data_IF_363539201843
#
_entry.id   IF_363539201843
#
_cell.length_a   1.000
_cell.length_b   1.000
_cell.length_c   1.000
_cell.angle_alpha   90.00
_cell.angle_beta   90.00
_cell.angle_gamma   90.00
#
_symmetry.space_group_name_H-M   'P 1'
#
loop_
_entity.id
_entity.type
_entity.pdbx_description
1 polymer ?
#
# COMPACT_ATOMS: atom_id res chain seq x y z
N UNK A 1 -15.07 -19.46 -2.02
CA UNK A 1 -14.01 -18.55 -1.39
C UNK A 1 -14.43 -17.47 -1.55
N UNK A 2 -14.10 -16.37 -0.93
CA UNK A 2 -14.06 -14.68 -1.03
C UNK A 2 -12.82 -14.59 -2.13
N UNK A 3 -13.55 -13.52 -2.86
CA UNK A 3 -12.43 -13.24 -3.84
C UNK A 3 -11.91 -11.54 -3.10
N UNK A 4 -10.73 -11.34 -3.45
CA UNK A 4 -10.22 -10.09 -2.72
C UNK A 4 -9.58 -9.07 -3.90
N UNK A 5 -9.96 -8.33 -4.15
CA UNK A 5 -9.60 -6.97 -5.40
C UNK A 5 -8.32 -6.28 -4.19
N UNK A 6 -7.25 -6.26 -4.37
CA UNK A 6 -6.50 -5.25 -3.49
C UNK A 6 -6.20 -3.90 -4.34
N UNK A 7 -6.86 -2.66 -4.02
CA UNK A 7 -6.60 -2.24 -4.66
C UNK A 7 -5.29 -0.81 -3.83
N UNK A 8 -3.68 -0.81 -4.16
CA UNK A 8 -2.79 -0.21 -3.26
C UNK A 8 -1.34 0.08 -3.99
N UNK A 9 -0.80 0.17 -3.37
CA UNK A 9 0.70 0.61 -3.29
C UNK A 9 1.22 -0.40 -3.39
N UNK A 10 2.72 -0.72 -4.44
CA UNK A 10 3.47 -1.49 -4.59
C UNK A 10 5.17 -0.94 -4.48
N UNK A 11 5.75 -1.48 -3.50
CA UNK A 11 7.01 -0.57 -3.34
C UNK A 11 7.85 -2.04 -3.35
N UNK A 12 9.70 -1.32 -3.61
CA UNK A 12 10.43 -1.94 -3.24
C UNK A 12 11.52 -1.33 -1.71
N UNK A 13 11.37 -1.87 -0.83
CA UNK A 13 11.95 -1.75 0.34
C UNK A 13 13.50 -1.71 0.23
N UNK A 14 14.49 -0.87 -0.58
CA UNK A 14 15.99 -1.09 0.33
C UNK A 14 16.61 -0.97 1.43
N UNK A 15 16.73 -1.94 2.27
CA UNK A 15 17.26 -2.12 3.25
C UNK A 15 18.63 -1.93 3.45
N UNK A 16 19.09 -0.54 4.13
CA UNK A 16 20.46 -0.84 4.25
C UNK A 16 20.94 -0.73 5.86
N UNK A 17 21.68 -1.34 6.23
CA UNK A 17 22.44 -0.92 7.79
C UNK A 17 23.24 -0.49 7.69
N UNK A 18 23.15 0.58 8.36
CA UNK A 18 24.67 1.83 8.82
C UNK A 18 24.88 1.77 10.24
N UNK A 19 25.81 2.02 10.65
CA UNK A 19 26.67 1.68 12.21
C UNK A 19 25.95 2.85 12.54
N UNK A 20 25.70 4.01 12.18
CA UNK A 20 24.69 5.22 13.00
C UNK A 20 23.78 5.86 11.67
N UNK A 21 22.87 6.97 12.23
CA UNK A 21 22.48 7.52 11.47
C UNK A 21 22.91 8.83 10.99
N UNK A 22 23.69 8.83 9.39
CA UNK A 22 24.39 9.89 9.19
C UNK A 22 23.74 11.34 9.51
N UNK A 23 24.34 12.33 9.96
CA UNK A 23 23.98 13.54 10.02
C UNK A 23 24.42 14.57 8.71
N UNK A 24 23.98 16.31 8.35
CA UNK A 24 24.39 16.62 7.62
C UNK A 24 25.28 16.41 6.76
N UNK A 25 26.13 16.19 5.89
CA UNK A 25 26.90 16.54 5.41
C UNK A 25 28.28 15.29 6.05
N UNK A 26 28.01 14.19 6.39
CA UNK A 26 28.84 13.22 6.89
C UNK A 26 28.46 11.95 5.43
N UNK A 27 30.02 11.69 5.21
CA UNK A 27 29.03 10.24 4.65
C UNK A 27 30.12 9.56 5.14
N UNK A 28 29.04 8.35 5.57
CA UNK A 28 29.01 6.50 6.04
C UNK A 28 29.43 5.34 5.01
N UNK A 29 30.17 4.59 5.86
CA UNK A 29 30.28 3.17 4.69
C UNK A 29 29.32 2.60 5.21
N UNK A 30 28.13 2.09 4.25
CA UNK A 30 27.31 0.83 4.63
C UNK A 30 27.79 -0.30 4.57
N UNK A 31 27.11 -1.56 5.08
CA UNK A 31 27.24 -2.67 4.90
C UNK A 31 26.48 -2.96 3.74
N UNK A 32 25.76 -4.55 3.98
CA UNK A 32 25.07 -4.78 2.82
C UNK A 32 23.81 -3.98 2.53
N UNK A 33 23.01 -4.07 1.21
CA UNK A 33 21.88 -3.65 1.09
C UNK A 33 21.00 -4.78 0.57
N UNK A 34 19.70 -5.21 0.81
CA UNK A 34 18.40 -5.91 0.73
C UNK A 34 17.55 -5.11 0.04
N UNK A 35 17.12 -5.91 -1.07
CA UNK A 35 15.89 -5.65 -1.73
C UNK A 35 15.05 -6.05 -1.20
N UNK A 36 13.79 -5.82 -0.50
CA UNK A 36 12.39 -6.28 -0.12
C UNK A 36 11.00 -6.00 -0.61
N UNK A 37 10.10 -7.27 -1.27
CA UNK A 37 9.08 -6.34 -1.54
C UNK A 37 8.48 -6.00 -0.61
N UNK A 38 7.40 -4.68 -0.63
CA UNK A 38 6.80 -3.86 0.68
C UNK A 38 5.96 -3.41 0.05
N UNK A 39 5.52 -1.70 0.29
CA UNK A 39 4.11 -1.21 0.07
C UNK A 39 2.96 -2.20 0.56
N UNK A 40 1.98 -1.46 1.65
CA UNK A 40 1.10 -1.77 2.15
C UNK A 40 -0.16 -2.26 1.47
N UNK A 41 -0.25 -2.20 0.08
CA UNK A 41 -0.84 -2.82 -0.93
C UNK A 41 -0.56 -4.17 -1.20
N UNK A 42 0.88 -3.92 -1.96
CA UNK A 42 1.39 -5.81 -2.12
C UNK A 42 1.49 -6.62 -0.53
N UNK A 43 1.76 -5.92 0.61
CA UNK A 43 1.84 -6.41 1.25
C UNK A 43 0.80 -7.13 2.28
N UNK A 44 -0.11 -6.60 1.95
CA UNK A 44 -1.61 -7.03 2.26
C UNK A 44 -2.20 -8.13 1.59
N UNK A 45 -2.01 -7.96 -0.13
CA UNK A 45 -2.28 -8.77 -1.27
C UNK A 45 -1.61 -9.51 -0.86
N UNK A 46 -0.57 -10.13 -0.50
CA UNK A 46 0.41 -11.58 -0.37
C UNK A 46 0.37 -12.04 1.09
N UNK A 47 -0.09 -11.04 2.31
CA UNK A 47 -0.76 -12.34 3.46
C UNK A 47 -1.88 -12.32 3.02
N UNK A 48 -3.17 -12.29 2.37
CA UNK A 48 -4.33 -12.99 1.70
C UNK A 48 -3.94 -14.00 0.94
N UNK A 49 -3.36 -14.16 0.22
CA UNK A 49 -2.76 -15.44 -0.51
C UNK A 49 -2.02 -15.74 0.06
N UNK A 50 -1.21 -16.21 1.08
CA UNK A 50 -1.16 -17.01 1.26
C UNK A 50 -1.27 -17.08 2.52
N UNK A 51 -2.87 -16.97 2.86
CA UNK A 51 -4.01 -17.70 3.80
C UNK A 51 -5.08 -18.10 2.89
N UNK A 52 -4.98 -18.54 1.86
CA UNK A 52 -5.51 -19.18 0.46
C UNK A 52 -6.29 -18.43 -0.15
N UNK A 53 -6.55 -17.27 0.18
CA UNK A 53 -7.47 -16.05 -0.54
C UNK A 53 -7.43 -16.22 -2.28
N UNK A 54 -8.61 -16.28 -2.65
CA UNK A 54 -8.37 -15.68 -4.57
C UNK A 54 -7.96 -14.42 -4.26
N UNK A 55 -7.03 -13.62 -4.50
CA UNK A 55 -6.59 -12.27 -4.36
C UNK A 55 -5.91 -11.81 -5.84
N UNK A 56 -6.77 -11.03 -6.27
CA UNK A 56 -6.27 -9.94 -7.45
C UNK A 56 -5.12 -8.44 -7.23
N UNK A 57 -4.39 -8.00 -7.84
CA UNK A 57 -3.68 -7.31 -7.23
C UNK A 57 -4.35 -6.23 -7.96
N UNK A 58 -4.48 -4.62 -7.91
CA UNK A 58 -4.26 -3.87 -8.65
C UNK A 58 -3.80 -2.04 -8.41
N UNK A 59 -2.66 -1.84 -9.11
CA UNK A 59 -1.97 -0.76 -8.78
C UNK A 59 -0.99 -0.49 -9.98
N UNK A 60 0.05 0.65 -9.85
CA UNK A 60 0.72 0.99 -10.67
C UNK A 60 2.40 0.38 -10.21
N UNK A 61 3.34 -0.11 -11.36
CA UNK A 61 4.55 -0.41 -11.04
C UNK A 61 5.10 0.60 -12.42
N UNK A 62 6.63 0.96 -12.45
CA UNK A 62 7.51 0.86 -13.14
C UNK A 62 7.73 -0.02 -14.43
N UNK A 63 8.59 0.45 -15.57
CA UNK A 63 8.88 -0.08 -16.66
C UNK A 63 10.60 -0.45 -15.81
N UNK A 64 11.05 -0.99 -15.16
CA UNK A 64 12.17 -1.40 -14.54
C UNK A 64 12.11 -3.20 -13.78
N UNK A 65 13.51 -3.27 -13.31
CA UNK A 65 13.71 -4.46 -12.08
C UNK A 65 12.60 -4.89 -11.13
N UNK A 66 12.31 -3.33 -10.36
CA UNK A 66 11.56 -3.31 -8.99
C UNK A 66 10.30 -3.57 -9.27
N UNK A 67 9.75 -3.91 -10.94
CA UNK A 67 8.64 -3.99 -10.77
C UNK A 67 8.06 -5.89 -11.07
N UNK A 68 9.70 -6.09 -11.53
CA UNK A 68 9.69 -7.84 -11.44
C UNK A 68 9.82 -8.38 -9.96
N UNK A 69 10.22 -7.68 -8.92
CA UNK A 69 10.34 -8.33 -7.64
C UNK A 69 9.18 -8.08 -7.29
N UNK A 70 8.18 -7.38 -7.12
CA UNK A 70 6.47 -7.18 -6.95
C UNK A 70 6.05 -8.39 -6.98
N UNK A 71 6.29 -8.41 -8.78
CA UNK A 71 5.22 -9.60 -9.57
C UNK A 71 5.78 -11.05 -9.02
N UNK A 72 7.08 -10.93 -9.05
CA UNK A 72 7.40 -12.85 -8.37
C UNK A 72 6.91 -12.96 -7.17
N UNK A 73 7.36 -12.11 -6.23
CA UNK A 73 6.80 -12.24 -4.83
C UNK A 73 5.24 -12.36 -4.91
N UNK A 74 4.18 -11.67 -5.60
CA UNK A 74 3.24 -11.96 -5.17
C UNK A 74 2.70 -12.99 -5.87
N UNK A 75 2.85 -13.33 -6.89
CA UNK A 75 2.66 -14.23 -7.66
C UNK A 75 2.98 -16.26 -7.01
N UNK A 76 4.16 -15.78 -6.12
CA UNK A 76 4.87 -17.10 -4.97
C UNK A 76 4.01 -17.60 -4.69
N UNK A 77 2.30 -16.71 -4.26
CA UNK A 77 1.55 -16.71 -3.35
C UNK A 77 0.02 -16.89 -3.74
N UNK A 78 0.34 -16.83 -5.52
CA UNK A 78 -1.20 -17.31 -5.76
C UNK A 78 -1.92 -15.80 -6.80
N UNK A 79 -1.22 -14.85 -6.35
CA UNK A 79 -1.84 -13.66 -6.15
C UNK A 79 -1.96 -13.43 -7.86
N UNK A 80 -2.81 -12.70 -8.60
CA UNK A 80 -3.13 -12.00 -9.81
C UNK A 80 -2.53 -10.98 -9.77
N UNK A 81 -1.69 -10.70 -10.85
CA UNK A 81 -0.92 -9.25 -10.48
C UNK A 81 -1.15 -9.09 -12.55
N UNK A 82 -1.93 -9.55 -13.42
CA UNK A 82 -1.65 -9.36 -14.53
C UNK A 82 -2.92 -8.06 -14.62
N UNK A 83 -3.02 -7.19 -13.68
CA UNK A 83 -3.69 -6.06 -13.96
C UNK A 83 -3.29 -4.85 -13.48
N UNK A 84 -1.96 -5.16 -13.12
CA UNK A 84 -0.90 -3.81 -13.05
C UNK A 84 -0.39 -3.18 -13.95
N UNK A 85 -1.15 -1.83 -13.77
CA UNK A 85 -0.16 -0.57 -14.82
C UNK A 85 1.06 -0.53 -14.97
N UNK A 86 1.70 -0.91 -15.95
CA UNK A 86 3.04 -0.14 -15.99
C UNK A 86 2.81 0.97 -16.36
N UNK A 87 3.80 2.41 -15.47
CA UNK A 87 4.10 3.83 -15.86
C UNK A 87 5.63 3.75 -16.44
N UNK A 88 5.64 4.07 -17.84
CA UNK A 88 7.26 3.75 -18.39
C UNK A 88 7.70 5.18 -17.88
N UNK A 89 7.33 6.38 -17.81
CA UNK A 89 8.25 7.59 -17.56
C UNK A 89 8.39 7.61 -15.96
N UNK A 90 7.31 6.48 -15.14
CA UNK A 90 8.49 6.37 -13.00
C UNK A 90 8.81 5.28 -13.27
N UNK A 91 9.75 5.03 -12.01
CA UNK A 91 9.79 4.09 -11.50
C UNK A 91 9.07 3.65 -10.44
N UNK A 92 8.70 2.36 -10.11
CA UNK A 92 8.23 1.65 -9.33
C UNK A 92 8.48 2.03 -7.84
N UNK A 93 7.53 1.84 -6.75
CA UNK A 93 7.57 2.55 -5.43
C UNK A 93 9.34 1.91 -5.04
N UNK A 94 9.37 3.19 -3.97
CA UNK A 94 10.54 2.71 -3.59
C UNK A 94 10.40 2.72 -2.09
N UNK A 95 11.39 2.38 -0.89
CA UNK A 95 11.10 3.08 0.00
C UNK A 95 12.90 3.00 -0.07
N UNK A 96 13.79 3.88 0.72
CA UNK A 96 15.30 3.75 1.32
C UNK A 96 14.71 3.66 2.81
N UNK A 97 15.43 2.93 3.54
CA UNK A 97 15.23 2.48 4.95
C UNK A 97 16.84 2.03 5.25
N UNK A 98 17.17 3.10 6.40
CA UNK A 98 18.25 2.89 6.71
C UNK A 98 17.89 2.35 8.18
N UNK A 99 18.68 1.30 9.03
CA UNK A 99 18.79 0.56 10.19
C UNK A 99 20.19 0.97 10.77
N UNK A 100 19.77 1.50 11.87
CA UNK A 100 21.30 1.42 12.84
C UNK A 100 21.70 0.49 13.72
N UNK A 101 22.92 0.52 14.39
CA UNK A 101 22.84 -1.07 15.40
C UNK A 101 22.15 -0.68 16.70
N UNK A 102 21.19 0.31 16.61
CA UNK A 102 20.49 0.35 17.74
C UNK A 102 18.76 -0.21 17.90
N UNK A 103 18.39 -0.75 15.72
CA UNK A 103 17.45 -0.86 15.79
C UNK A 103 16.10 0.20 15.05
N UNK A 104 17.22 1.94 15.31
CA UNK A 104 16.49 2.62 14.88
C UNK A 104 16.21 2.56 13.55
N UNK A 105 15.03 3.32 12.58
CA UNK A 105 15.12 3.09 11.34
C UNK A 105 14.72 4.82 11.01
N UNK A 106 14.96 4.81 9.67
CA UNK A 106 14.54 6.19 9.11
C UNK A 106 14.71 5.97 7.33
N UNK A 107 13.28 6.00 7.31
CA UNK A 107 12.34 6.16 5.75
C UNK A 107 12.54 7.13 5.13
N UNK A 108 12.76 7.11 3.77
CA UNK A 108 12.41 7.99 2.97
C UNK A 108 11.84 7.27 1.47
N UNK A 109 10.17 7.34 1.62
CA UNK A 109 9.39 7.06 0.62
C UNK A 109 9.62 7.70 -0.77
N UNK A 110 9.93 7.27 -2.07
CA UNK A 110 9.89 7.59 -3.13
C UNK A 110 8.45 6.60 -3.80
N UNK A 111 7.28 7.50 -3.99
CA UNK A 111 5.95 6.91 -4.42
C UNK A 111 5.74 6.35 -6.16
N UNK A 112 6.68 6.51 -6.73
CA UNK A 112 6.96 6.55 -8.21
C UNK A 112 5.24 6.44 -8.97
N UNK A 113 5.66 5.50 -9.32
CA UNK A 113 4.07 4.90 -10.21
C UNK A 113 2.82 4.89 -9.27
N UNK A 114 3.00 4.50 -8.09
CA UNK A 114 2.01 4.09 -7.06
C UNK A 114 1.15 5.66 -7.40
N UNK A 115 1.98 7.01 -7.04
CA UNK A 115 1.57 8.24 -7.25
C UNK A 115 0.67 8.82 -8.40
N UNK A 116 0.65 7.61 -9.72
CA UNK A 116 -0.13 8.01 -10.93
C UNK A 116 -1.15 7.37 -11.07
N UNK A 117 -1.80 6.90 -9.72
CA UNK A 117 -3.05 6.04 -10.24
C UNK A 117 -3.87 6.73 -9.63
N UNK A 118 -5.19 6.87 -10.93
CA UNK A 118 -6.35 7.90 -10.92
C UNK A 118 -7.65 7.06 -10.87
N UNK A 119 -8.20 8.24 -10.79
CA UNK A 119 -10.11 7.67 -10.96
C UNK A 119 -10.27 7.20 -12.16
N UNK A 120 -9.94 7.85 -13.11
CA UNK A 120 -10.08 6.91 -14.74
C UNK A 120 -9.26 5.20 -15.06
N UNK A 121 -8.30 5.24 -13.95
CA UNK A 121 -7.89 3.89 -13.96
C UNK A 121 -8.39 3.03 -13.49
N UNK A 122 -9.21 3.51 -12.65
CA UNK A 122 -10.53 2.66 -11.74
C UNK A 122 -11.31 1.99 -12.31
N UNK A 123 -11.95 3.45 -13.01
CA UNK A 123 -13.13 3.36 -13.82
C UNK A 123 -13.31 2.25 -15.31
N UNK A 124 -11.75 2.09 -15.72
CA UNK A 124 -11.66 1.74 -17.15
C UNK A 124 -11.62 -0.10 -16.41
N UNK A 125 -11.42 -0.40 -15.17
CA UNK A 125 -11.23 -1.61 -15.16
C UNK A 125 -12.44 -1.84 -13.95
N UNK A 126 -13.67 -1.16 -13.82
CA UNK A 126 -14.64 -1.62 -13.14
C UNK A 126 -15.31 -3.08 -12.84
N UNK A 127 -14.60 -3.95 -13.85
CA UNK A 127 -14.66 -5.16 -14.18
C UNK A 127 -14.43 -5.61 -12.96
N UNK A 128 -13.27 -5.87 -12.62
CA UNK A 128 -12.61 -5.91 -11.15
C UNK A 128 -13.09 -5.92 -9.95
N UNK A 129 -14.16 -4.77 -9.61
CA UNK A 129 -14.52 -4.15 -8.30
C UNK A 129 -16.01 -5.38 -8.51
N UNK A 130 -16.56 -5.52 -9.68
CA UNK A 130 -18.19 -5.62 -10.09
C UNK A 130 -17.51 -7.79 -9.30
N UNK A 131 -16.46 -8.05 -9.93
CA UNK A 131 -16.27 -9.57 -9.89
C UNK A 131 -15.94 -9.77 -8.46
N UNK A 132 -14.95 -9.12 -7.68
CA UNK A 132 -15.06 -9.50 -6.18
C UNK A 132 -15.76 -9.49 -5.01
N UNK A 133 -15.51 -10.00 -3.63
CA UNK A 133 -16.43 -9.50 -2.88
C UNK A 133 -16.09 -9.00 -1.84
N UNK A 134 -14.69 -8.43 -1.59
CA UNK A 134 -13.99 -7.86 -0.95
C UNK A 134 -13.04 -6.57 -1.55
N UNK A 135 -13.16 -5.43 -1.06
CA UNK A 135 -12.87 -4.08 -1.62
C UNK A 135 -11.45 -4.34 -0.66
N UNK A 136 -9.76 -3.65 -0.40
CA UNK A 136 -9.00 -3.91 0.55
C UNK A 136 -8.32 -2.73 -0.09
N UNK A 137 -7.65 -1.49 0.47
CA UNK A 137 -7.73 -0.64 -0.01
C UNK A 137 -6.75 -0.22 1.27
N UNK A 138 -5.83 1.10 1.47
CA UNK A 138 -5.06 1.99 2.20
C UNK A 138 -4.47 3.27 1.21
N UNK A 139 -3.71 4.17 2.12
CA UNK A 139 -3.62 5.48 1.56
C UNK A 139 -2.31 5.76 1.14
N UNK A 140 -1.48 4.85 0.70
CA UNK A 140 -0.39 5.01 -0.08
C UNK A 140 -0.44 5.45 -1.38
N UNK A 141 -1.25 5.43 -2.13
CA UNK A 141 -1.79 6.20 -3.05
C UNK A 141 -2.74 7.24 -3.55
N UNK A 142 -2.96 8.01 -4.35
CA UNK A 142 -4.06 9.04 -4.68
C UNK A 142 -5.34 9.04 -3.98
N UNK A 143 -5.68 9.80 -2.89
CA UNK A 143 -6.50 9.64 -2.04
C UNK A 143 -8.15 9.39 -3.18
N UNK A 144 -7.95 10.38 -4.17
CA UNK A 144 -9.32 10.66 -4.40
C UNK A 144 -9.66 9.17 -4.84
N UNK A 145 -8.47 8.88 -5.98
CA UNK A 145 -8.61 7.30 -6.41
C UNK A 145 -9.32 6.12 -5.38
N UNK A 146 -8.73 6.28 -4.01
CA UNK A 146 -9.41 5.48 -3.22
C UNK A 146 -10.42 5.32 -2.35
N UNK A 147 -11.13 7.21 -2.26
CA UNK A 147 -12.55 7.76 -2.31
C UNK A 147 -12.81 6.65 -3.46
N UNK A 148 -13.07 7.36 -4.77
CA UNK A 148 -13.49 6.81 -5.74
C UNK A 148 -13.67 4.97 -5.85
N UNK A 149 -12.72 4.30 -5.60
CA UNK A 149 -12.80 2.97 -5.62
C UNK A 149 -13.61 2.50 -4.56
N UNK A 150 -13.73 2.79 -3.21
CA UNK A 150 -14.27 2.59 -2.10
C UNK A 150 -15.85 2.95 -2.34
N UNK A 151 -16.05 4.31 -3.05
CA UNK A 151 -17.76 4.54 -3.22
C UNK A 151 -18.04 3.69 -4.60
N UNK A 152 -17.24 3.27 -5.35
CA UNK A 152 -18.02 2.58 -6.83
C UNK A 152 -17.71 0.86 -5.82
N UNK A 153 -17.64 0.54 -5.11
CA UNK A 153 -17.32 -0.85 -4.67
C UNK A 153 -18.91 -1.07 -3.62
N UNK A 154 -19.03 0.28 -2.72
CA UNK A 154 -20.47 0.25 -2.42
C UNK A 154 -21.52 0.36 -2.80
N UNK A 155 -21.41 0.41 -4.07
CA UNK A 155 -22.28 1.25 -5.61
C UNK A 155 -22.76 -0.38 -5.86
N UNK A 156 -21.72 -1.01 -6.02
CA UNK A 156 -21.96 -3.10 -6.71
C UNK A 156 -22.56 -3.37 -5.78
N UNK A 157 -22.28 -3.35 -4.14
CA UNK A 157 -22.64 -4.06 -3.19
C UNK A 157 -21.77 -5.28 -2.19
N UNK A 158 -20.43 -4.21 -2.57
CA UNK A 158 -19.24 -4.91 -1.93
C UNK A 158 -19.17 -4.89 -0.89
N UNK A 159 -18.24 -5.63 0.24
CA UNK A 159 -17.13 -5.48 1.44
C UNK A 159 -16.27 -4.28 0.97
N UNK A 160 -15.96 -3.42 1.92
CA UNK A 160 -15.00 -2.15 1.42
C UNK A 160 -13.98 -2.41 3.07
N UNK A 161 -12.76 -2.50 2.94
CA UNK A 161 -11.74 -2.79 4.09
C UNK A 161 -10.72 -1.47 3.82
N UNK A 162 -10.85 -0.96 4.92
CA UNK A 162 -9.30 0.31 4.99
C UNK A 162 -8.39 0.31 5.79
N UNK A 163 -7.43 0.17 5.50
CA UNK A 163 -6.02 0.15 6.39
C UNK A 163 -5.61 1.25 6.29
N UNK A 164 -6.14 2.98 7.25
CA UNK A 164 -5.92 4.56 7.26
C UNK A 164 -4.82 4.61 7.29
N UNK A 165 -3.45 3.64 6.67
CA UNK A 165 -2.13 3.91 6.60
C UNK A 165 -1.72 4.44 5.09
N UNK A 166 -0.73 6.08 5.32
CA UNK A 166 -0.83 6.65 6.56
C UNK A 166 -1.89 8.04 6.60
N UNK A 167 -1.81 8.00 7.81
CA UNK A 167 -3.50 8.90 7.79
C UNK A 167 -2.99 10.67 7.48
N UNK A 168 -3.97 11.12 6.24
CA UNK A 168 -3.43 12.31 5.70
C UNK A 168 -3.69 13.30 7.26
N UNK A 169 -3.12 14.57 6.53
CA UNK A 169 -3.35 15.43 7.48
C UNK A 169 -5.22 16.14 8.01
N UNK A 170 -5.58 15.81 6.59
CA UNK A 170 -7.31 16.35 6.35
C UNK A 170 -7.66 14.90 5.61
N UNK A 171 -8.64 14.11 6.74
CA UNK A 171 -9.00 12.79 6.26
C UNK A 171 -10.29 13.48 5.54
N UNK A 172 -10.83 12.79 4.69
CA UNK A 172 -12.49 13.15 4.59
C UNK A 172 -13.23 12.42 4.86
N UNK A 173 -14.21 13.01 5.40
CA UNK A 173 -14.87 12.13 6.15
C UNK A 173 -15.84 11.71 5.25
N UNK A 174 -16.27 12.20 3.99
CA UNK A 174 -16.82 11.21 3.46
C UNK A 174 -16.86 10.14 3.28
N UNK A 175 -15.45 9.57 3.17
CA UNK A 175 -14.74 7.79 2.75
C UNK A 175 -15.54 7.49 4.11
N UNK A 176 -15.55 7.65 4.94
CA UNK A 176 -16.55 6.74 6.23
C UNK A 176 -17.54 6.35 5.52
N UNK A 177 -18.50 6.59 4.61
CA UNK A 177 -19.57 6.17 4.38
C UNK A 177 -19.31 5.27 3.47
N UNK A 178 -18.14 4.81 3.05
CA UNK A 178 -18.14 3.87 1.64
C UNK A 178 -17.24 2.89 2.29
N UNK A 179 -16.82 3.09 4.00
CA UNK A 179 -16.22 1.83 4.46
C UNK A 179 -16.90 0.57 5.47
N UNK A 180 -16.66 -0.32 5.37
CA UNK A 180 -17.49 -1.20 6.63
C UNK A 180 -16.68 -1.96 7.53
N UNK A 181 -14.86 -1.80 7.27
CA UNK A 181 -14.16 -1.87 8.55
C UNK A 181 -12.87 -1.45 7.88
N UNK A 182 -12.59 -0.36 9.05
CA UNK A 182 -11.51 0.41 9.44
C UNK A 182 -10.59 -0.49 10.09
N UNK A 183 -9.21 -0.46 9.95
CA UNK A 183 -7.80 -0.94 10.91
C UNK A 183 -7.33 -0.15 11.17
N UNK A 184 -6.73 0.63 11.70
CA UNK A 184 -5.76 1.46 12.42
C UNK A 184 -5.21 0.92 13.20
N UNK A 185 -3.82 1.31 13.31
CA UNK A 185 -3.05 1.17 14.60
C UNK A 185 -3.43 2.11 15.73
N UNK A 186 -2.70 2.50 17.09
CA UNK A 186 -2.68 3.25 18.01
C UNK A 186 -2.90 4.81 17.68
N UNK A 187 -1.77 4.76 16.92
CA UNK A 187 -1.39 6.20 16.27
C UNK A 187 -2.28 6.58 15.07
N UNK A 188 -2.85 5.91 14.34
CA UNK A 188 -3.54 6.12 13.30
C UNK A 188 -5.05 6.73 13.99
N UNK A 189 -5.21 5.65 14.80
CA UNK A 189 -6.64 5.83 15.51
C UNK A 189 -6.24 7.23 15.70
N UNK A 190 -5.53 7.46 16.94
CA UNK A 190 -5.00 8.95 17.63
C UNK A 190 -5.22 9.86 16.88
N UNK A 191 -4.71 9.83 15.42
CA UNK A 191 -4.95 10.78 14.29
C UNK A 191 -6.08 11.07 13.92
N UNK A 192 -7.21 9.76 13.75
CA UNK A 192 -8.16 10.39 12.83
C UNK A 192 -9.05 10.46 14.00
N UNK A 193 -9.19 10.30 15.51
CA UNK A 193 -10.01 11.02 16.38
C UNK A 193 -9.67 12.33 16.58
N UNK A 194 -8.46 13.11 16.68
CA UNK A 194 -7.48 14.34 17.33
C UNK A 194 -7.41 13.95 18.66
N UNK A 195 -7.34 13.16 19.10
CA UNK A 195 -7.12 12.50 20.52
C UNK A 195 -6.47 11.14 20.83
N UNK A 196 -5.44 11.08 21.76
CA UNK A 196 -4.49 10.14 22.40
C UNK A 196 -5.88 9.00 22.54
N UNK A 197 -5.43 8.11 22.30
CA UNK A 197 -6.02 6.56 22.41
C UNK A 197 -5.68 5.80 23.63
N UNK A 198 -6.40 6.01 24.85
CA UNK A 198 -5.80 5.72 25.96
C UNK A 198 -6.85 4.50 26.65
N UNK A 199 -7.81 3.88 26.21
CA UNK A 199 -8.27 3.01 26.54
C UNK A 199 -8.81 1.98 25.18
N UNK A 200 -8.81 0.68 25.09
CA UNK A 200 -9.29 -0.48 24.03
C UNK A 200 -10.65 -0.69 24.02
N UNK A 201 -11.44 0.13 25.46
CA UNK A 201 -12.68 -0.81 25.80
C UNK A 201 -13.73 0.56 24.78
N UNK A 202 -13.59 1.57 24.71
CA UNK A 202 -14.25 2.53 23.95
C UNK A 202 -14.16 2.56 22.46
#
# INVERSE_FOLDING_TARGET
MKKILVIGSLNVDMVVNVPHMPVAGETILAGNMELVPGGKGANQAYAAGRLGAQVTMFGAVGDDSYSDIEKKSLASVGVDTSHLLVRKEKSTGLAWISVNSEGDNSIVVIQGANATLTESDIAAHEDLLRDCDILLCQLEIPLKTVIYAAKRAKEFGKTVILDPAPVPKEFPEELFSYIDVIKPNEKEAAQLLGEPVTNYEE
#
